data_IF_621668009626
#
_entry.id   IF_621668009626
#
_cell.length_a   1.000
_cell.length_b   1.000
_cell.length_c   1.000
_cell.angle_alpha   90.00
_cell.angle_beta   90.00
_cell.angle_gamma   90.00
#
_symmetry.space_group_name_H-M   'P 1'
#
loop_
_entity.id
_entity.type
_entity.pdbx_description
1 polymer ?
#
# COMPACT_ATOMS: atom_id res chain seq x y z
N UNK A 1 27.00 51.97 46.41
CA UNK A 1 25.87 52.11 47.01
C UNK A 1 25.63 53.83 46.95
N UNK A 2 24.92 54.05 46.38
CA UNK A 2 24.62 56.02 45.87
C UNK A 2 23.94 55.71 47.08
N UNK A 3 24.38 57.01 47.74
CA UNK A 3 23.56 57.53 49.01
C UNK A 3 22.35 58.83 48.17
N UNK A 4 21.54 57.90 48.00
CA UNK A 4 19.97 58.33 47.71
C UNK A 4 19.61 59.15 48.57
N UNK A 5 19.79 60.75 48.38
CA UNK A 5 19.41 61.30 49.28
C UNK A 5 17.68 61.83 49.75
N UNK A 6 17.41 61.06 50.70
CA UNK A 6 16.01 61.24 51.53
C UNK A 6 15.45 62.61 50.94
N UNK A 7 15.99 63.53 51.28
CA UNK A 7 15.26 64.93 50.57
C UNK A 7 14.70 65.06 49.28
N UNK A 8 14.83 64.25 48.56
CA UNK A 8 15.16 64.02 47.01
C UNK A 8 14.15 63.05 46.41
N UNK A 9 13.34 62.06 47.70
CA UNK A 9 12.35 61.98 47.71
C UNK A 9 11.16 62.34 46.92
N UNK A 10 10.63 62.55 45.98
CA UNK A 10 9.87 63.47 44.65
C UNK A 10 8.16 62.65 45.57
N UNK A 11 8.34 61.45 46.28
CA UNK A 11 7.31 60.48 46.61
C UNK A 11 6.19 60.51 47.67
N UNK A 12 6.84 61.71 48.12
CA UNK A 12 5.70 62.41 49.44
C UNK A 12 4.22 63.44 49.11
N UNK A 13 4.29 63.03 47.87
CA UNK A 13 2.71 63.48 46.74
C UNK A 13 2.61 62.76 45.94
N UNK A 14 1.20 61.88 46.48
CA UNK A 14 0.40 61.02 45.92
C UNK A 14 0.17 61.15 44.08
N UNK A 15 0.15 62.97 43.77
CA UNK A 15 -0.48 63.14 42.36
C UNK A 15 1.09 63.42 41.66
N UNK A 16 2.25 63.33 42.14
CA UNK A 16 3.60 63.50 41.96
C UNK A 16 4.23 62.01 41.27
N UNK A 17 4.08 61.55 42.08
CA UNK A 17 4.36 59.72 42.60
C UNK A 17 3.28 59.05 40.82
N UNK A 18 2.06 59.21 40.88
CA UNK A 18 1.06 58.76 39.69
C UNK A 18 1.49 59.43 38.38
N UNK A 19 2.03 60.83 38.17
CA UNK A 19 2.87 61.41 36.99
C UNK A 19 3.73 60.74 36.92
N UNK A 20 4.68 60.36 37.83
CA UNK A 20 6.52 60.08 37.54
C UNK A 20 6.22 58.54 36.94
N UNK A 21 5.19 57.65 37.28
CA UNK A 21 4.96 56.17 37.26
C UNK A 21 4.67 56.28 36.19
N UNK A 22 3.35 56.98 35.57
CA UNK A 22 3.05 56.93 34.44
C UNK A 22 4.34 57.58 32.77
N UNK A 23 5.16 58.76 33.41
CA UNK A 23 6.05 58.72 32.61
C UNK A 23 6.83 57.53 32.46
N UNK A 24 7.33 56.67 33.55
CA UNK A 24 8.21 55.41 33.80
C UNK A 24 7.80 54.45 33.04
N UNK A 25 6.19 54.67 32.66
CA UNK A 25 5.58 53.09 32.32
C UNK A 25 5.47 53.53 30.87
N UNK A 26 5.48 55.34 30.12
CA UNK A 26 5.23 55.47 28.71
C UNK A 26 6.74 55.50 28.13
N UNK A 27 7.60 55.58 28.97
CA UNK A 27 8.96 55.04 28.85
C UNK A 27 9.32 53.74 28.60
N UNK A 28 8.99 53.18 29.20
CA UNK A 28 9.26 51.51 29.30
C UNK A 28 8.60 51.00 27.27
N UNK A 29 6.95 51.61 27.68
CA UNK A 29 6.16 50.99 26.28
C UNK A 29 6.83 51.53 25.02
N UNK A 30 7.79 53.01 25.08
CA UNK A 30 8.81 53.44 24.01
C UNK A 30 10.10 52.58 23.96
N UNK A 31 10.20 52.25 24.65
CA UNK A 31 11.48 50.93 24.30
C UNK A 31 10.88 49.75 24.21
N UNK A 32 10.13 49.05 24.75
CA UNK A 32 9.41 48.09 24.33
C UNK A 32 8.98 48.04 22.63
N UNK A 33 8.34 49.27 22.04
CA UNK A 33 8.08 49.52 21.25
C UNK A 33 9.54 49.56 20.14
N UNK A 34 10.80 49.96 20.37
CA UNK A 34 11.98 49.83 19.94
C UNK A 34 12.66 48.83 19.84
N UNK A 35 12.54 47.66 20.84
CA UNK A 35 13.06 46.80 21.02
C UNK A 35 13.21 45.86 20.00
N UNK A 36 14.41 45.45 19.10
CA UNK A 36 14.18 44.30 18.16
C UNK A 36 14.10 42.72 18.89
N UNK A 37 13.63 41.79 17.94
CA UNK A 37 13.36 40.27 18.20
C UNK A 37 14.48 39.81 18.56
N UNK A 38 15.36 38.77 19.44
CA UNK A 38 16.65 38.39 19.56
C UNK A 38 16.44 37.36 18.64
N UNK A 39 15.18 36.91 18.29
CA UNK A 39 15.24 35.24 17.68
C UNK A 39 14.65 35.84 16.10
N UNK A 40 15.19 35.54 14.87
CA UNK A 40 14.56 35.41 13.95
C UNK A 40 13.38 34.62 13.43
N UNK A 41 11.84 35.35 13.30
CA UNK A 41 10.83 34.70 13.35
C UNK A 41 10.28 34.35 12.06
N UNK A 42 10.55 34.82 10.65
CA UNK A 42 10.78 34.99 9.36
C UNK A 42 10.68 33.33 9.08
N UNK A 43 10.03 33.24 8.13
CA UNK A 43 9.70 31.61 7.11
C UNK A 43 11.35 31.34 6.55
N UNK A 44 12.07 30.29 6.87
CA UNK A 44 13.15 30.28 6.42
C UNK A 44 12.74 29.41 4.75
N UNK A 45 14.00 29.81 4.27
CA UNK A 45 14.30 29.92 2.43
C UNK A 45 13.85 29.00 2.26
N UNK A 46 13.22 28.69 1.35
CA UNK A 46 12.82 27.73 0.65
C UNK A 46 13.70 27.23 -0.70
N UNK A 47 14.25 26.27 -0.51
CA UNK A 47 15.20 25.60 -1.63
C UNK A 47 14.39 24.75 -2.37
N UNK A 48 14.32 24.93 -3.82
CA UNK A 48 13.91 24.35 -4.70
C UNK A 48 14.44 22.65 -4.81
N UNK A 49 15.81 22.73 -4.58
CA UNK A 49 16.04 21.69 -4.41
C UNK A 49 15.60 19.87 -3.61
N UNK A 50 15.41 20.85 -2.22
CA UNK A 50 14.34 20.47 -1.19
C UNK A 50 12.61 19.99 -1.70
N UNK A 51 12.09 21.21 -2.18
CA UNK A 51 11.36 20.59 -3.09
C UNK A 51 10.91 19.10 -3.98
N UNK A 52 11.84 19.71 -4.76
CA UNK A 52 11.48 18.44 -5.71
C UNK A 52 12.56 17.16 -5.54
N UNK A 53 13.37 16.96 -4.73
CA UNK A 53 14.27 16.16 -4.27
C UNK A 53 15.11 15.21 -5.56
N UNK A 54 15.73 16.74 -6.41
CA UNK A 54 15.99 16.17 -7.76
C UNK A 54 17.32 15.06 -7.50
N UNK A 55 17.82 14.79 -6.39
CA UNK A 55 18.97 13.90 -6.61
C UNK A 55 18.32 12.47 -6.24
N UNK A 56 17.24 12.36 -5.47
CA UNK A 56 16.39 11.15 -5.21
C UNK A 56 15.54 10.66 -6.87
N UNK A 57 15.39 11.77 -7.27
CA UNK A 57 14.79 11.25 -8.91
C UNK A 57 15.81 11.23 -9.67
N UNK A 58 16.91 11.50 -9.95
CA UNK A 58 17.86 11.00 -10.80
C UNK A 58 18.59 9.84 -10.35
N UNK A 59 18.43 9.58 -9.27
CA UNK A 59 18.90 8.07 -8.70
C UNK A 59 17.56 7.23 -8.82
N UNK A 60 16.59 7.41 -8.96
CA UNK A 60 15.70 6.35 -9.79
C UNK A 60 15.86 6.81 -10.58
N UNK A 61 16.00 7.64 -11.71
CA UNK A 61 16.11 7.64 -13.14
C UNK A 61 17.15 6.61 -13.91
N UNK A 62 18.61 6.58 -12.98
CA UNK A 62 19.36 5.97 -13.38
C UNK A 62 19.25 4.37 -12.87
N UNK A 63 18.27 3.80 -11.60
CA UNK A 63 18.80 2.81 -11.46
C UNK A 63 17.61 1.98 -12.62
N UNK A 64 16.75 2.76 -13.00
CA UNK A 64 15.47 2.51 -14.12
C UNK A 64 16.16 2.41 -15.20
N UNK A 65 16.76 2.95 -15.48
CA UNK A 65 17.97 3.02 -16.80
C UNK A 65 19.10 1.69 -16.73
N UNK A 66 19.10 1.34 -15.79
CA UNK A 66 20.35 0.47 -15.59
C UNK A 66 19.46 -0.60 -15.76
N UNK A 67 18.30 -1.07 -15.12
CA UNK A 67 17.41 -2.53 -15.23
C UNK A 67 17.18 -2.36 -16.46
N UNK A 68 16.39 -1.00 -17.48
CA UNK A 68 16.22 -1.22 -18.91
C UNK A 68 17.47 -1.73 -19.77
N UNK A 69 18.93 -1.47 -19.21
CA UNK A 69 19.72 -2.06 -20.25
C UNK A 69 20.08 -3.49 -19.67
N UNK A 70 19.94 -4.19 -18.74
CA UNK A 70 20.06 -5.51 -17.88
C UNK A 70 19.16 -6.10 -18.95
N UNK A 71 17.74 -6.23 -18.51
CA UNK A 71 16.78 -6.60 -19.62
C UNK A 71 16.96 -6.91 -20.84
N UNK A 72 17.57 -5.65 -21.40
CA UNK A 72 17.76 -5.54 -23.19
C UNK A 72 18.88 -7.08 -23.19
N UNK A 73 19.97 -6.99 -22.75
CA UNK A 73 21.14 -7.67 -22.45
C UNK A 73 20.77 -9.12 -22.53
N UNK A 74 20.03 -9.32 -21.12
CA UNK A 74 19.70 -10.70 -21.11
C UNK A 74 18.51 -10.98 -22.39
N UNK A 75 17.51 -10.28 -22.82
CA UNK A 75 16.57 -10.89 -23.86
C UNK A 75 17.47 -11.24 -24.90
N UNK A 76 18.55 -10.52 -25.48
CA UNK A 76 19.63 -10.59 -26.49
C UNK A 76 20.38 -12.27 -26.37
N UNK A 77 20.66 -12.18 -24.94
CA UNK A 77 21.33 -13.80 -24.67
C UNK A 77 19.90 -14.66 -24.84
N UNK A 78 19.26 -14.66 -24.38
CA UNK A 78 18.03 -15.57 -24.40
C UNK A 78 17.73 -15.70 -25.90
N UNK A 79 17.21 -15.06 -26.92
CA UNK A 79 17.07 -14.56 -28.13
C UNK A 79 18.20 -15.49 -28.90
N UNK A 80 19.34 -15.00 -28.14
CA UNK A 80 20.78 -15.73 -29.31
C UNK A 80 21.01 -17.14 -28.75
N UNK A 81 20.41 -17.60 -27.34
CA UNK A 81 20.20 -19.42 -27.38
C UNK A 81 19.45 -19.79 -28.28
N UNK A 82 18.35 -19.24 -28.41
CA UNK A 82 17.08 -19.84 -29.04
C UNK A 82 17.06 -19.64 -30.24
N UNK A 83 18.24 -18.58 -31.11
CA UNK A 83 18.44 -18.88 -32.54
C UNK A 83 19.80 -19.53 -32.74
N UNK A 84 20.23 -19.78 -31.99
CA UNK A 84 21.68 -20.87 -32.16
C UNK A 84 21.03 -22.45 -32.59
N UNK A 85 21.21 -22.73 -33.43
CA UNK A 85 21.17 -23.64 -33.88
C UNK A 85 22.27 -24.59 -33.04
N UNK A 86 21.86 -25.63 -32.33
CA UNK A 86 23.01 -26.29 -32.06
C UNK A 86 22.97 -27.50 -33.21
N UNK A 87 24.66 -27.82 -33.90
CA UNK A 87 24.91 -28.34 -35.09
C UNK A 87 25.25 -29.51 -34.03
N UNK A 88 24.24 -29.88 -33.63
CA UNK A 88 24.37 -31.56 -33.40
C UNK A 88 24.98 -32.52 -34.19
N UNK A 89 26.39 -31.85 -34.55
CA UNK A 89 27.84 -32.82 -35.61
C UNK A 89 28.37 -33.22 -34.92
N UNK A 90 27.88 -33.84 -33.12
CA UNK A 90 28.20 -35.33 -32.25
C UNK A 90 26.46 -35.52 -31.78
N UNK A 91 25.74 -36.02 -31.68
CA UNK A 91 24.94 -36.38 -30.68
C UNK A 91 26.23 -36.64 -29.50
N UNK A 92 25.82 -35.74 -28.52
CA UNK A 92 25.96 -36.04 -27.04
C UNK A 92 25.45 -37.24 -26.82
N UNK A 93 26.80 -38.48 -26.65
CA UNK A 93 26.35 -39.91 -26.11
C UNK A 93 26.14 -39.51 -24.77
N UNK A 94 25.08 -39.48 -24.16
CA UNK A 94 24.35 -39.19 -23.12
C UNK A 94 25.72 -40.29 -22.54
N UNK A 95 26.50 -39.87 -21.27
CA UNK A 95 27.32 -40.58 -20.91
C UNK A 95 26.05 -41.13 -19.81
N UNK A 96 25.81 -42.20 -20.29
CA UNK A 96 25.02 -43.10 -19.00
C UNK A 96 25.37 -43.15 -17.74
N UNK A 97 24.72 -42.74 -16.78
CA UNK A 97 25.20 -42.48 -15.44
C UNK A 97 25.63 -43.30 -14.69
N UNK A 98 26.54 -43.57 -14.26
CA UNK A 98 26.95 -44.89 -13.28
C UNK A 98 25.49 -45.54 -12.74
N UNK A 99 24.72 -44.31 -12.35
CA UNK A 99 23.64 -44.64 -12.33
C UNK A 99 21.93 -45.05 -12.47
N UNK A 100 22.46 -44.69 -13.85
CA UNK A 100 21.05 -45.16 -14.92
C UNK A 100 20.74 -46.41 -14.98
N UNK A 101 21.26 -46.85 -14.45
CA UNK A 101 20.76 -48.53 -14.52
C UNK A 101 20.05 -48.98 -13.00
N UNK A 102 20.39 -48.11 -12.04
CA UNK A 102 19.33 -48.19 -10.51
C UNK A 102 19.09 -47.30 -10.69
N UNK A 103 18.63 -46.24 -11.27
CA UNK A 103 17.43 -45.46 -11.74
C UNK A 103 16.48 -45.87 -12.28
N UNK A 104 16.69 -46.46 -13.21
CA UNK A 104 15.56 -47.70 -14.12
C UNK A 104 14.87 -48.79 -13.23
N UNK A 105 15.82 -48.85 -12.57
CA UNK A 105 15.08 -50.20 -11.87
C UNK A 105 14.23 -49.61 -10.47
N UNK A 106 14.76 -48.40 -9.55
CA UNK A 106 13.80 -48.04 -8.98
C UNK A 106 12.57 -47.34 -9.74
N UNK A 107 12.44 -46.80 -10.63
CA UNK A 107 11.50 -46.00 -11.92
C UNK A 107 10.62 -47.45 -12.01
N UNK A 108 11.11 -48.54 -12.15
CA UNK A 108 10.06 -49.89 -12.76
C UNK A 108 9.64 -50.07 -11.62
N UNK A 109 10.79 -50.45 -10.28
CA UNK A 109 9.83 -50.81 -8.92
C UNK A 109 8.58 -49.86 -8.26
N UNK A 110 8.99 -48.44 -8.45
CA UNK A 110 7.61 -47.58 -8.24
C UNK A 110 6.68 -47.48 -8.93
N UNK A 111 6.74 -47.93 -10.40
CA UNK A 111 6.23 -48.16 -11.42
C UNK A 111 5.27 -49.00 -11.25
N UNK A 112 5.44 -50.37 -10.63
CA UNK A 112 4.75 -51.62 -10.08
C UNK A 112 4.30 -51.00 -9.20
N UNK A 113 4.82 -50.62 -8.24
CA UNK A 113 3.89 -50.38 -6.99
C UNK A 113 2.85 -49.65 -6.96
N UNK A 114 2.97 -48.50 -7.82
CA UNK A 114 2.03 -47.74 -8.23
C UNK A 114 0.86 -48.26 -9.19
N UNK A 115 0.97 -48.98 -9.93
CA UNK A 115 0.15 -49.81 -10.57
C UNK A 115 -0.80 -51.30 -9.49
N UNK A 116 -0.28 -51.42 -8.12
CA UNK A 116 -0.80 -52.29 -7.55
C UNK A 116 -1.28 -51.30 -6.62
N UNK A 117 -1.16 -50.49 -6.30
CA UNK A 117 -1.54 -49.25 -5.33
C UNK A 117 -3.14 -49.07 -6.26
N UNK A 118 -2.63 -48.55 -7.17
CA UNK A 118 -4.01 -48.35 -8.21
C UNK A 118 -5.24 -49.24 -8.76
N UNK A 119 -4.88 -50.41 -8.82
CA UNK A 119 -5.64 -51.93 -8.76
C UNK A 119 -6.49 -51.93 -7.21
N UNK A 120 -5.78 -51.73 -6.02
CA UNK A 120 -6.31 -52.02 -4.83
C UNK A 120 -7.61 -50.86 -4.53
N UNK A 121 -6.86 -49.49 -5.31
CA UNK A 121 -8.14 -47.95 -5.06
C UNK A 121 -9.19 -48.67 -5.89
N UNK A 122 -8.98 -48.83 -6.93
CA UNK A 122 -10.12 -49.88 -8.21
C UNK A 122 -11.08 -50.84 -7.43
N UNK A 123 -10.48 -51.47 -6.71
CA UNK A 123 -10.96 -52.60 -6.28
C UNK A 123 -11.70 -52.18 -4.73
N UNK A 124 -11.31 -51.11 -4.06
CA UNK A 124 -11.94 -50.13 -3.07
C UNK A 124 -12.61 -49.11 -3.71
N UNK A 125 -14.36 -49.81 -4.18
CA UNK A 125 -15.30 -48.86 -3.94
C UNK A 125 -15.73 -47.89 -3.27
N UNK A 126 -15.19 -46.53 -2.99
CA UNK A 126 -15.56 -46.04 -2.45
C UNK A 126 -17.02 -45.87 -1.80
N UNK A 127 -17.11 -45.72 -0.34
CA UNK A 127 -18.62 -45.00 0.20
C UNK A 127 -19.31 -44.51 -0.22
N UNK A 128 -18.62 -43.49 -1.35
CA UNK A 128 -19.53 -42.26 -2.17
C UNK A 128 -19.78 -43.26 -3.77
N UNK A 129 -20.02 -44.65 -3.79
CA UNK A 129 -20.14 -45.31 -4.96
C UNK A 129 -21.82 -45.37 -5.53
N UNK A 130 -22.32 -44.43 -4.50
CA UNK A 130 -24.24 -44.48 -4.85
C UNK A 130 -24.32 -42.82 -4.50
N UNK A 131 -23.95 -41.94 -5.32
CA UNK A 131 -24.14 -40.58 -5.44
C UNK A 131 -25.67 -39.90 -4.92
N UNK A 132 -26.32 -41.14 -4.57
CA UNK A 132 -27.69 -40.55 -3.75
C UNK A 132 -27.65 -40.87 -2.32
N UNK A 133 -27.04 -41.75 -2.13
CA UNK A 133 -26.74 -42.23 -0.88
C UNK A 133 -27.12 -41.40 0.53
N UNK A 134 -25.88 -39.97 0.25
CA UNK A 134 -25.90 -39.33 1.25
C UNK A 134 -27.40 -38.44 1.26
N UNK A 135 -27.79 -38.16 -0.47
CA UNK A 135 -28.85 -37.32 -0.12
C UNK A 135 -30.33 -37.96 0.65
N UNK A 136 -30.48 -39.57 0.27
CA UNK A 136 -31.07 -40.37 0.47
C UNK A 136 -31.33 -40.38 2.38
N UNK A 137 -29.90 -40.38 2.19
CA UNK A 137 -29.66 -40.13 4.42
C UNK A 137 -30.07 -38.51 4.83
N UNK A 138 -29.96 -38.03 3.68
CA UNK A 138 -30.21 -35.98 4.16
C UNK A 138 -31.57 -36.11 4.63
N UNK A 139 -31.94 -36.46 2.84
CA UNK A 139 -33.90 -36.04 3.46
C UNK A 139 -34.46 -37.17 4.32
N UNK A 140 -33.85 -38.33 4.78
CA UNK A 140 -34.04 -38.79 6.40
C UNK A 140 -34.16 -38.07 7.18
N UNK A 141 -33.47 -37.53 7.47
CA UNK A 141 -32.80 -36.76 8.60
C UNK A 141 -33.38 -35.10 8.45
N UNK A 142 -34.00 -34.35 7.20
CA UNK A 142 -34.59 -33.67 7.11
C UNK A 142 -36.24 -34.00 7.31
N UNK A 143 -36.55 -35.42 6.89
CA UNK A 143 -38.08 -35.66 7.22
C UNK A 143 -38.16 -35.66 9.04
N UNK A 144 -36.79 -35.82 9.73
CA UNK A 144 -37.38 -36.10 11.23
C UNK A 144 -36.84 -35.50 11.68
N UNK A 145 -36.11 -33.79 11.43
CA UNK A 145 -36.23 -32.53 11.83
C UNK A 145 -37.94 -32.16 11.92
N UNK A 146 -38.34 -32.20 10.45
CA UNK A 146 -39.93 -31.50 10.46
C UNK A 146 -40.44 -32.00 11.59
N UNK A 147 -40.33 -33.72 11.45
CA UNK A 147 -41.87 -34.21 12.63
C UNK A 147 -41.36 -33.85 13.83
N UNK A 148 -39.60 -33.55 14.24
CA UNK A 148 -39.27 -33.62 15.74
C UNK A 148 -39.98 -31.66 15.79
N UNK A 149 -40.17 -31.20 14.56
CA UNK A 149 -40.34 -29.21 14.88
C UNK A 149 -41.45 -29.20 14.76
N UNK A 150 -42.65 -30.28 14.25
CA UNK A 150 -44.44 -30.14 14.30
C UNK A 150 -44.60 -30.65 15.34
N UNK A 151 -43.39 -31.61 16.55
CA UNK A 151 -44.32 -32.48 17.78
C UNK A 151 -43.90 -31.31 18.94
N UNK A 152 -42.83 -30.60 18.79
CA UNK A 152 -42.61 -29.39 19.75
C UNK A 152 -43.52 -27.93 19.63
N UNK A 153 -44.05 -28.45 18.44
CA UNK A 153 -45.15 -27.05 18.14
C UNK A 153 -46.83 -26.98 18.60
N UNK A 154 -47.07 -28.54 18.95
CA UNK A 154 -48.38 -29.37 19.25
C UNK A 154 -48.82 -28.15 20.65
N UNK A 155 -47.92 -27.80 21.84
CA UNK A 155 -48.09 -27.46 23.15
C UNK A 155 -47.98 -25.61 23.41
N UNK A 156 -47.79 -25.42 22.13
CA UNK A 156 -47.55 -23.32 21.98
C UNK A 156 -48.58 -23.08 21.01
N UNK A 157 -49.76 -23.05 22.07
CA UNK A 157 -51.20 -22.05 21.69
C UNK A 157 -51.67 -21.40 22.84
N UNK A 158 -51.62 -21.74 24.03
CA UNK A 158 -52.19 -20.79 24.82
C UNK A 158 -51.65 -20.80 26.14
N UNK A 159 -50.00 -20.66 25.68
CA UNK A 159 -48.90 -19.79 26.78
C UNK A 159 -48.71 -18.88 26.77
N UNK A 160 -49.36 -17.37 26.64
CA UNK A 160 -48.61 -16.04 27.10
C UNK A 160 -47.42 -15.99 28.19
N UNK A 161 -46.42 -17.01 27.87
CA UNK A 161 -45.30 -16.26 29.00
C UNK A 161 -44.60 -15.01 28.22
N UNK A 162 -45.13 -13.81 29.07
CA UNK A 162 -44.45 -12.88 29.27
C UNK A 162 -43.59 -13.11 29.80
N UNK A 163 -42.48 -12.40 28.76
CA UNK A 163 -41.32 -12.54 28.99
C UNK A 163 -40.74 -10.96 29.52
N UNK A 164 -40.30 -10.78 30.75
CA UNK A 164 -40.12 -9.34 30.92
C UNK A 164 -39.29 -8.70 30.00
N UNK A 165 -39.14 -7.34 29.26
CA UNK A 165 -38.60 -7.08 28.50
C UNK A 165 -36.74 -6.43 29.48
N UNK A 166 -36.06 -7.62 28.78
CA UNK A 166 -34.68 -7.16 28.92
C UNK A 166 -34.03 -5.89 29.00
N UNK A 167 -33.55 -5.66 29.79
CA UNK A 167 -33.30 -4.30 29.64
C UNK A 167 -31.83 -3.94 28.84
N UNK A 168 -31.56 -3.05 28.19
CA UNK A 168 -30.67 -3.15 27.11
C UNK A 168 -30.66 -4.42 26.27
N UNK A 169 -30.88 -4.34 24.56
CA UNK A 169 -30.15 -4.92 23.70
C UNK A 169 -29.05 -3.93 23.42
N UNK A 170 -27.59 -4.98 23.49
CA UNK A 170 -26.61 -5.02 23.24
C UNK A 170 -26.48 -4.18 21.96
N UNK A 171 -25.62 -3.45 21.49
CA UNK A 171 -25.54 -3.27 19.89
C UNK A 171 -25.10 -4.66 19.30
N UNK A 172 -26.07 -4.90 18.46
CA UNK A 172 -26.00 -6.28 17.37
C UNK A 172 -24.74 -6.14 16.66
N UNK A 173 -23.75 -7.36 16.54
CA UNK A 173 -22.47 -7.24 16.33
C UNK A 173 -22.27 -6.67 14.89
N UNK A 174 -21.72 -5.71 14.70
CA UNK A 174 -21.18 -4.79 13.55
C UNK A 174 -21.20 -6.31 12.98
N UNK A 175 -21.49 -6.43 11.27
CA UNK A 175 -21.15 -7.72 10.78
C UNK A 175 -19.74 -7.19 10.19
N UNK A 176 -18.46 -7.93 10.90
CA UNK A 176 -17.36 -7.90 10.33
C UNK A 176 -17.48 -7.60 8.31
N UNK A 177 -16.78 -6.86 7.91
CA UNK A 177 -16.53 -6.97 6.24
C UNK A 177 -16.60 -8.25 5.74
N UNK A 178 -17.25 -8.71 5.40
CA UNK A 178 -16.94 -10.42 4.78
C UNK A 178 -15.73 -10.09 3.87
N UNK A 179 -14.37 -10.57 4.05
CA UNK A 179 -13.49 -10.82 3.44
C UNK A 179 -13.69 -11.37 2.12
N UNK A 180 -13.78 -10.62 0.77
CA UNK A 180 -14.19 -11.14 -0.06
C UNK A 180 -12.90 -11.05 -1.01
N UNK A 181 -11.64 -11.72 -1.44
CA UNK A 181 -10.66 -11.77 -2.07
C UNK A 181 -10.77 -11.20 -3.39
N UNK A 182 -11.82 -11.59 -4.08
CA UNK A 182 -12.00 -11.13 -5.35
C UNK A 182 -12.07 -9.40 -5.85
N UNK A 183 -13.22 -9.00 -4.70
CA UNK A 183 -13.23 -7.63 -4.71
C UNK A 183 -12.39 -6.75 -4.46
N UNK A 184 -11.23 -7.20 -3.44
CA UNK A 184 -9.70 -6.45 -3.20
C UNK A 184 -9.04 -6.50 -4.67
N UNK A 185 -8.96 -7.57 -5.03
CA UNK A 185 -7.90 -7.94 -6.59
C UNK A 185 -8.38 -6.81 -7.42
N UNK A 186 -9.86 -7.18 -7.85
CA UNK A 186 -10.25 -5.81 -8.35
C UNK A 186 -10.14 -4.71 -8.31
N UNK A 187 -9.88 -3.77 -7.08
CA UNK A 187 -10.23 -2.58 -6.99
C UNK A 187 -8.57 -2.51 -6.73
N UNK A 188 -7.56 -3.23 -6.35
CA UNK A 188 -6.56 -3.05 -6.82
C UNK A 188 -6.28 -2.85 -8.41
N UNK A 189 -6.43 -3.71 -8.91
CA UNK A 189 -6.12 -3.60 -10.54
C UNK A 189 -6.73 -2.48 -11.29
N UNK A 190 -7.88 -1.61 -10.49
CA UNK A 190 -8.82 -0.94 -11.17
C UNK A 190 -7.68 0.46 -10.11
N UNK A 191 -7.04 0.57 -9.41
CA UNK A 191 -6.35 1.61 -8.68
C UNK A 191 -5.21 2.06 -9.44
N UNK A 192 -4.40 0.62 -10.21
CA UNK A 192 -3.79 0.69 -11.12
C UNK A 192 -3.37 1.28 -11.90
N UNK A 193 -4.36 0.50 -12.92
CA UNK A 193 -4.87 1.52 -14.09
C UNK A 193 -5.18 3.04 -13.68
N UNK A 194 -6.00 3.36 -12.91
CA UNK A 194 -5.95 5.02 -12.65
C UNK A 194 -4.49 5.87 -12.24
N UNK A 195 -3.71 4.65 -11.08
CA UNK A 195 -2.67 5.56 -11.42
C UNK A 195 -1.61 5.58 -12.55
N UNK A 196 -1.57 4.47 -13.32
CA UNK A 196 -0.90 4.38 -14.58
C UNK A 196 -1.59 5.42 -15.63
N UNK A 197 -2.85 5.76 -15.73
CA UNK A 197 -3.26 6.55 -16.58
C UNK A 197 -2.89 8.58 -16.46
N UNK A 198 -3.30 8.24 -14.71
CA UNK A 198 -2.50 9.73 -13.87
C UNK A 198 -1.37 10.23 -14.46
N UNK A 199 -0.72 8.92 -14.17
CA UNK A 199 1.23 9.30 -14.60
C UNK A 199 1.35 9.20 -16.27
N UNK A 200 0.27 8.80 -17.35
CA UNK A 200 0.44 9.34 -18.97
C UNK A 200 0.29 10.70 -18.58
N UNK A 201 -0.64 11.15 -18.10
CA UNK A 201 -1.42 12.54 -18.29
C UNK A 201 -0.58 13.65 -17.49
N UNK A 202 0.28 13.27 -16.74
CA UNK A 202 1.33 14.01 -16.12
C UNK A 202 2.26 14.19 -16.49
N UNK A 203 2.63 13.35 -17.63
CA UNK A 203 4.21 13.58 -19.01
C UNK A 203 3.82 14.08 -20.19
N UNK A 204 2.63 14.14 -20.82
CA UNK A 204 2.22 14.83 -21.78
C UNK A 204 2.38 16.51 -21.98
N UNK A 205 2.75 17.38 -20.62
CA UNK A 205 1.81 18.67 -20.72
C UNK A 205 3.69 19.62 -20.73
N UNK A 206 4.68 18.56 -20.51
CA UNK A 206 6.05 19.52 -21.02
C UNK A 206 6.72 19.79 -22.20
N UNK A 207 6.24 19.87 -23.37
CA UNK A 207 7.10 20.26 -24.20
C UNK A 207 5.85 21.69 -25.30
N UNK A 208 6.09 21.98 -25.06
CA UNK A 208 6.05 23.73 -25.58
C UNK A 208 6.64 25.14 -24.90
N UNK A 209 7.16 26.10 -25.74
CA UNK A 209 7.48 27.39 -25.14
C UNK A 209 9.41 27.51 -25.20
N UNK A 210 9.39 27.89 -26.49
CA UNK A 210 11.10 27.76 -26.43
C UNK A 210 12.18 27.96 -27.80
N UNK A 211 11.14 28.60 -28.58
CA UNK A 211 11.89 28.79 -30.04
C UNK A 211 11.08 29.70 -31.08
N UNK A 212 11.93 31.18 -30.26
CA UNK A 212 11.67 32.60 -31.20
C UNK A 212 12.82 32.83 -31.49
N UNK A 213 13.31 33.01 -32.62
CA UNK A 213 14.29 33.16 -33.31
C UNK A 213 14.47 34.52 -33.89
N UNK A 214 15.56 35.49 -33.88
CA UNK A 214 16.20 36.03 -35.12
C UNK A 214 15.69 37.33 -35.77
N UNK A 215 16.21 38.70 -35.05
CA UNK A 215 16.17 39.56 -35.97
C UNK A 215 17.28 40.15 -36.53
N UNK A 216 18.31 39.68 -37.34
CA UNK A 216 19.42 40.43 -37.56
C UNK A 216 19.37 41.89 -38.38
N UNK A 217 19.77 42.87 -37.52
CA UNK A 217 20.18 43.99 -38.88
C UNK A 217 21.24 44.58 -39.22
N UNK A 218 21.61 44.44 -40.68
CA UNK A 218 22.94 45.08 -41.02
C UNK A 218 22.42 45.58 -42.17
N UNK A 219 22.70 47.38 -41.97
CA UNK A 219 21.99 47.92 -42.72
C UNK A 219 23.61 48.47 -43.64
N UNK A 220 23.36 48.53 -44.95
CA UNK A 220 23.63 49.12 -45.95
C UNK A 220 24.40 50.43 -45.79
N UNK A 221 25.78 50.88 -46.07
CA UNK A 221 26.36 52.01 -46.02
C UNK A 221 27.81 51.73 -46.69
N UNK A 222 27.59 52.05 -48.27
CA UNK A 222 27.48 53.38 -49.00
C UNK A 222 28.54 54.14 -48.25
N UNK A 223 29.80 54.38 -48.64
CA UNK A 223 30.49 55.09 -50.02
C UNK A 223 31.71 54.31 -50.25
#
# INVERSE_FOLDING_TARGET
MKNANIWNVKVCNRILQKKEDQAKHESHLRHLATVKPCVDTTEPTRYVHLKYKTNTRELQRNRANEIQLENRILLQKMLEIDTRKIDLLHPVKAEKSLHAQLHTRESDRITRENRLLLKRLEQCKGTLGDPNAMGRQEAKRQTLLTKMGANSNRYRRDIQLRVPPTPRSMPTKTKMPHWNPDKEMTDRFENFKKNYQKHMQDHVFVSDEGGKGAGSAAAGKTI
#
